data_IF_548221135403
#
_entry.id   IF_548221135403
#
_cell.length_a   1.000
_cell.length_b   1.000
_cell.length_c   1.000
_cell.angle_alpha   90.00
_cell.angle_beta   90.00
_cell.angle_gamma   90.00
#
_symmetry.space_group_name_H-M   'P 1'
#
loop_
_entity.id
_entity.type
_entity.pdbx_description
1 polymer ?
#
# COMPACT_ATOMS: atom_id res chain seq x y z
N UNK A 1 -8.32 -14.89 -24.98
CA UNK A 1 -7.25 -15.23 -24.06
C UNK A 1 -7.59 -14.78 -22.85
N UNK A 2 -8.14 -15.35 -21.38
CA UNK A 2 -8.43 -14.09 -20.09
C UNK A 2 -6.82 -14.00 -19.90
N UNK A 3 -6.72 -12.91 -20.02
CA UNK A 3 -5.73 -12.34 -19.03
C UNK A 3 -6.11 -12.63 -18.02
N UNK A 4 -5.28 -13.34 -16.79
CA UNK A 4 -5.68 -14.33 -15.49
C UNK A 4 -5.60 -12.96 -15.21
N UNK A 5 -6.31 -12.44 -14.16
CA UNK A 5 -6.20 -11.34 -13.04
C UNK A 5 -5.53 -11.41 -11.77
N UNK A 6 -5.31 -13.31 -11.20
CA UNK A 6 -4.36 -13.42 -10.40
C UNK A 6 -2.81 -12.72 -10.95
N UNK A 7 -2.70 -13.41 -11.65
CA UNK A 7 -1.41 -12.76 -12.60
C UNK A 7 -0.69 -11.03 -12.72
N UNK A 8 -2.26 -10.48 -12.88
CA UNK A 8 -2.16 -9.46 -13.06
C UNK A 8 -1.85 -8.73 -11.57
N UNK A 9 -2.51 -9.18 -10.62
CA UNK A 9 -2.53 -8.92 -9.27
C UNK A 9 -0.91 -9.08 -8.47
N UNK A 10 -0.37 -10.41 -8.80
CA UNK A 10 0.60 -10.64 -8.67
C UNK A 10 2.21 -10.27 -9.14
N UNK A 11 2.24 -9.50 -10.42
CA UNK A 11 2.79 -8.45 -11.10
C UNK A 11 2.90 -7.34 -10.77
N UNK A 12 1.58 -6.45 -10.14
CA UNK A 12 1.35 -5.12 -9.54
C UNK A 12 2.36 -5.35 -8.39
N UNK A 13 1.55 -6.25 -7.38
CA UNK A 13 2.50 -6.29 -5.99
C UNK A 13 4.15 -6.21 -5.92
N UNK A 14 4.89 -7.37 -7.18
CA UNK A 14 5.93 -7.40 -7.57
C UNK A 14 6.54 -6.19 -7.85
N UNK A 15 6.06 -5.58 -8.65
CA UNK A 15 5.98 -3.94 -9.09
C UNK A 15 6.55 -2.86 -7.70
N UNK A 16 5.01 -2.94 -6.79
CA UNK A 16 5.23 -2.11 -5.76
C UNK A 16 6.22 -2.39 -5.05
N UNK A 17 6.36 -3.63 -4.71
CA UNK A 17 7.30 -4.32 -3.81
C UNK A 17 9.06 -3.33 -4.07
N UNK A 18 9.30 -4.06 -5.70
CA UNK A 18 10.38 -3.61 -6.27
C UNK A 18 10.65 -1.68 -6.09
N UNK A 19 9.30 -1.03 -6.60
CA UNK A 19 9.65 0.15 -6.55
C UNK A 19 10.03 0.87 -4.76
N UNK A 20 9.24 0.24 -4.02
CA UNK A 20 9.49 1.08 -2.93
C UNK A 20 10.85 0.47 -2.11
N UNK A 21 11.13 -0.50 -2.68
CA UNK A 21 13.18 -0.68 -2.17
C UNK A 21 13.49 0.01 -2.95
N UNK A 22 13.42 0.06 -4.69
CA UNK A 22 14.38 1.35 -5.09
C UNK A 22 14.44 2.82 -4.80
N UNK A 23 12.97 3.27 -4.22
CA UNK A 23 13.06 4.68 -4.02
C UNK A 23 12.91 5.13 -2.77
N UNK A 24 13.07 4.05 -1.26
CA UNK A 24 12.93 4.27 -0.38
C UNK A 24 14.70 4.15 -0.25
N UNK A 25 15.46 3.85 -1.32
CA UNK A 25 16.89 3.36 -1.14
C UNK A 25 17.18 1.70 -0.26
N UNK A 26 16.21 0.93 -0.02
CA UNK A 26 16.53 -0.32 1.24
C UNK A 26 17.06 -0.99 0.39
N UNK A 27 18.08 -1.80 2.04
CA UNK A 27 19.10 -2.58 1.17
C UNK A 27 18.10 -4.31 1.56
N UNK A 28 17.52 -4.21 2.25
CA UNK A 28 16.87 -5.33 1.89
C UNK A 28 15.25 -5.40 1.27
N UNK A 29 14.74 -6.30 1.01
CA UNK A 29 13.93 -6.16 -0.05
C UNK A 29 12.55 -6.62 0.61
N UNK A 30 11.99 -5.47 -0.02
CA UNK A 30 10.27 -5.56 0.63
C UNK A 30 9.87 -6.58 0.26
N UNK A 31 9.28 -7.66 0.76
CA UNK A 31 8.53 -9.09 0.21
C UNK A 31 6.83 -8.93 0.67
N UNK A 32 6.42 -9.69 -0.68
CA UNK A 32 5.06 -10.12 -0.43
C UNK A 32 4.52 -11.08 0.51
N UNK A 33 3.41 -11.15 1.01
CA UNK A 33 3.04 -12.18 2.20
C UNK A 33 2.24 -13.06 1.16
N UNK A 34 3.28 -14.12 1.07
CA UNK A 34 2.68 -15.32 0.80
C UNK A 34 1.39 -16.23 1.46
N UNK A 35 1.58 -16.25 2.59
CA UNK A 35 0.45 -17.56 3.36
C UNK A 35 -0.66 -16.44 3.51
N UNK A 36 -1.41 -17.04 1.95
CA UNK A 36 -2.99 -17.04 1.78
C UNK A 36 -4.27 -18.13 2.64
N UNK A 37 -3.46 -19.04 3.40
CA UNK A 37 -4.27 -20.42 3.46
C UNK A 37 -4.00 -20.34 4.86
N UNK A 38 -4.15 -20.05 5.69
CA UNK A 38 -4.18 -20.09 7.23
C UNK A 38 -4.66 -19.61 7.93
N UNK A 39 -4.79 -17.97 7.89
CA UNK A 39 -5.91 -16.76 8.44
C UNK A 39 -6.15 -15.72 7.11
N UNK A 40 -7.82 -15.16 6.77
CA UNK A 40 -8.10 -14.51 5.75
C UNK A 40 -7.06 -13.28 5.70
N UNK A 41 -6.64 -12.92 6.30
CA UNK A 41 -5.71 -11.25 7.00
C UNK A 41 -5.15 -11.26 6.98
N UNK A 42 -4.34 -10.52 5.74
CA UNK A 42 -2.57 -10.92 5.62
C UNK A 42 -2.99 -9.67 4.48
N UNK A 43 -1.91 -7.94 4.56
CA UNK A 43 -1.85 -6.91 3.38
C UNK A 43 -0.96 -8.22 2.33
N UNK A 44 -1.23 -7.43 1.21
CA UNK A 44 -0.27 -8.03 0.24
C UNK A 44 1.25 -7.35 0.50
N UNK A 45 1.79 -6.63 0.76
CA UNK A 45 3.36 -6.18 1.47
C UNK A 45 2.97 -5.40 2.45
N UNK A 46 3.92 -5.33 3.84
CA UNK A 46 4.45 -4.73 4.77
C UNK A 46 6.10 -3.98 4.96
N UNK A 47 5.82 -2.70 5.26
CA UNK A 47 6.72 -2.33 5.69
C UNK A 47 6.75 -1.69 7.20
N UNK A 48 7.62 -2.13 7.93
CA UNK A 48 7.39 -1.63 9.57
C UNK A 48 6.14 -2.29 10.02
N UNK A 49 5.03 -0.68 10.33
CA UNK A 49 3.84 -0.69 10.68
C UNK A 49 2.58 -0.64 9.43
N UNK A 50 3.23 -0.09 8.43
CA UNK A 50 2.16 -0.10 6.96
C UNK A 50 2.09 -1.08 6.72
N UNK A 51 0.49 -1.93 6.62
CA UNK A 51 -0.43 -2.48 5.99
C UNK A 51 -0.25 -2.01 4.20
N UNK A 52 0.33 -2.75 3.29
CA UNK A 52 -0.17 -2.21 2.08
C UNK A 52 -0.82 -2.92 0.93
N UNK A 53 -2.34 -2.89 0.43
CA UNK A 53 -2.92 -3.12 -0.49
C UNK A 53 -2.86 -3.26 -1.42
N UNK A 54 -2.42 -3.86 -2.59
CA UNK A 54 -2.08 -3.33 -4.41
C UNK A 54 -3.14 -3.88 -5.36
N UNK A 55 -3.87 -2.72 -5.58
CA UNK A 55 -5.18 -2.80 -6.50
C UNK A 55 -4.91 -2.44 -7.63
N UNK A 56 -4.88 -3.26 -9.24
CA UNK A 56 -4.60 -3.20 -10.36
C UNK A 56 -5.92 -3.24 -11.02
N UNK A 57 -6.80 -1.84 -11.69
CA UNK A 57 -7.83 -2.47 -12.77
C UNK A 57 -7.34 -1.83 -14.02
N UNK A 58 -8.46 -2.36 -14.97
CA UNK A 58 -8.65 -1.65 -16.63
C UNK A 58 -8.77 0.23 -16.42
N UNK A 59 -9.95 0.04 -15.97
CA UNK A 59 -10.35 1.35 -15.81
C UNK A 59 -11.13 1.44 -14.49
N UNK A 60 -11.39 3.08 -14.35
CA UNK A 60 -11.71 3.56 -12.68
C UNK A 60 -10.87 4.70 -13.14
N UNK A 61 -11.62 5.64 -11.70
CA UNK A 61 -10.68 7.13 -11.19
C UNK A 61 -10.27 7.15 -9.98
N UNK A 62 -11.82 6.72 -9.37
CA UNK A 62 -11.29 6.37 -7.79
C UNK A 62 -11.36 4.89 -7.51
N UNK A 63 -11.11 4.40 -6.31
CA UNK A 63 -10.87 3.10 -6.16
C UNK A 63 -11.89 2.71 -5.58
N UNK A 64 -12.84 1.79 -5.42
CA UNK A 64 -13.79 0.82 -4.97
C UNK A 64 -13.85 1.38 -3.49
N UNK A 65 -14.91 1.30 -2.37
CA UNK A 65 -14.96 1.33 -1.08
C UNK A 65 -14.50 -0.25 -0.77
N UNK A 66 -15.16 -1.03 -1.26
CA UNK A 66 -14.56 -2.58 -0.85
C UNK A 66 -13.03 -2.84 -0.90
N UNK A 67 -12.37 -1.81 -1.56
CA UNK A 67 -10.54 -2.28 -1.60
C UNK A 67 -10.34 -1.58 -0.41
N UNK A 68 -10.80 -0.29 0.11
CA UNK A 68 -10.58 0.42 1.37
C UNK A 68 -10.67 -0.57 2.44
N UNK A 69 -11.83 -1.18 2.82
CA UNK A 69 -12.47 -2.25 4.01
C UNK A 69 -11.61 -2.92 4.26
N UNK A 70 -10.53 -3.81 2.51
CA UNK A 70 -10.34 -5.09 2.52
C UNK A 70 -8.83 -4.41 3.69
N UNK A 71 -8.45 -2.88 3.12
CA UNK A 71 -6.89 -2.82 3.92
C UNK A 71 -7.25 -2.62 5.24
N UNK A 72 -8.35 -2.06 5.99
CA UNK A 72 -8.96 -1.67 6.93
C UNK A 72 -9.04 -3.14 7.75
N UNK A 73 -9.48 -4.20 7.17
CA UNK A 73 -9.66 -5.48 7.65
C UNK A 73 -8.67 -6.21 8.37
N UNK A 74 -7.19 -5.90 7.51
CA UNK A 74 -6.19 -6.53 8.28
C UNK A 74 -5.55 -5.64 9.12
N UNK A 75 -5.90 -4.76 9.32
CA UNK A 75 -5.37 -3.66 10.21
C UNK A 75 -5.36 -3.68 11.66
N UNK A 76 -4.04 -4.06 11.99
CA UNK A 76 -4.00 -4.06 13.65
C UNK A 76 -4.10 -2.65 14.62
N UNK A 77 -4.08 -2.35 15.99
CA UNK A 77 -3.77 -1.47 16.79
C UNK A 77 -2.35 -1.07 16.09
N UNK A 78 -2.51 0.33 15.90
CA UNK A 78 -1.14 1.10 15.94
C UNK A 78 -0.07 0.56 14.05
N UNK A 79 -1.26 0.11 13.42
CA UNK A 79 -0.56 -0.52 12.53
C UNK A 79 -1.26 0.92 11.25
N UNK A 80 -0.50 1.19 10.20
CA UNK A 80 -1.05 1.71 9.14
C UNK A 80 -1.67 1.71 7.57
N UNK A 81 -2.70 2.15 7.40
CA UNK A 81 -3.40 1.15 6.73
C UNK A 81 -2.79 2.09 5.60
N UNK A 82 -2.45 1.55 4.16
CA UNK A 82 -2.53 2.10 2.57
C UNK A 82 -2.96 1.28 1.23
N UNK A 83 -3.59 1.92 0.45
CA UNK A 83 -3.83 1.49 -0.74
C UNK A 83 -3.07 1.96 -1.66
N UNK A 84 -2.55 1.57 -2.50
CA UNK A 84 -1.59 1.09 -3.70
C UNK A 84 -2.46 0.85 -4.85
N UNK A 85 -2.67 1.84 -5.62
CA UNK A 85 -3.82 1.60 -7.04
C UNK A 85 -2.97 1.62 -8.06
N UNK A 86 -3.70 1.47 -9.42
CA UNK A 86 -3.80 1.70 -11.06
C UNK A 86 -4.15 1.56 -11.39
N UNK A 87 -5.31 2.25 -12.23
CA UNK A 87 -5.55 1.75 -13.73
C UNK A 87 -5.14 2.17 -14.99
N UNK A 88 -5.09 1.98 -16.12
CA UNK A 88 -4.26 1.36 -17.21
C UNK A 88 -4.91 3.26 -18.00
N UNK A 89 -3.02 3.50 -18.58
CA UNK A 89 -3.03 4.72 -18.77
C UNK A 89 -2.98 5.61 -17.61
N UNK A 90 -3.07 5.67 -16.36
CA UNK A 90 -3.09 6.97 -14.90
C UNK A 90 -1.75 6.31 -14.35
N UNK A 91 -1.60 7.50 -13.17
CA UNK A 91 -0.19 7.45 -12.62
C UNK A 91 -0.84 6.52 -11.86
N UNK A 92 0.03 5.58 -10.37
CA UNK A 92 0.20 5.42 -9.19
C UNK A 92 -0.29 6.47 -8.13
N UNK A 93 -1.64 5.57 -7.28
CA UNK A 93 -1.79 6.55 -6.75
C UNK A 93 -1.52 5.62 -5.21
N UNK A 94 -1.52 6.49 -3.77
CA UNK A 94 -1.53 5.67 -2.79
C UNK A 94 -2.82 6.52 -1.92
N UNK A 95 -4.09 5.68 -1.35
CA UNK A 95 -4.87 6.44 -0.18
C UNK A 95 -4.15 5.63 0.97
N UNK A 96 -4.43 6.90 1.59
CA UNK A 96 -3.85 6.58 3.18
C UNK A 96 -5.14 7.61 4.09
N UNK A 97 -5.28 7.37 5.38
CA UNK A 97 -6.25 8.62 6.57
C UNK A 97 -5.41 9.33 6.48
N UNK A 98 -5.87 10.57 6.66
CA UNK A 98 -5.76 12.03 6.60
C UNK A 98 -4.74 12.07 7.64
N UNK A 99 -5.20 11.62 8.89
CA UNK A 99 -4.42 11.22 10.41
C UNK A 99 -2.74 10.95 10.13
N UNK A 100 -2.48 9.91 8.87
CA UNK A 100 -0.96 9.74 8.57
C UNK A 100 -0.58 10.94 8.67
N UNK A 101 -0.68 11.77 7.99
CA UNK A 101 -0.39 12.85 7.61
C UNK A 101 0.20 13.79 8.91
N UNK A 102 -0.56 14.51 9.09
CA UNK A 102 -0.67 14.96 10.75
C UNK A 102 -1.42 14.33 11.99
N UNK A 103 -1.34 13.71 12.72
CA UNK A 103 -1.61 13.61 14.06
C UNK A 103 -3.11 13.86 14.83
N UNK A 104 -2.53 15.52 14.39
CA UNK A 104 -3.56 16.35 14.96
C UNK A 104 -4.59 16.39 14.12
N UNK A 105 -4.88 15.77 13.27
CA UNK A 105 -6.10 15.38 12.68
C UNK A 105 -6.52 13.97 12.74
N UNK A 106 -6.86 13.71 13.94
CA UNK A 106 -7.41 12.38 14.00
C UNK A 106 -9.21 11.67 14.00
N UNK A 107 -9.38 11.89 12.95
CA UNK A 107 -10.57 11.55 12.19
C UNK A 107 -10.15 10.45 11.08
N UNK A 108 -10.01 9.62 11.60
CA UNK A 108 -9.89 7.92 10.77
C UNK A 108 -10.67 7.99 9.25
N UNK A 109 -11.94 8.30 9.39
CA UNK A 109 -12.88 8.26 8.28
C UNK A 109 -12.38 9.26 6.97
N UNK A 110 -11.78 10.11 7.43
CA UNK A 110 -10.73 11.33 6.59
C UNK A 110 -9.70 10.00 5.69
N UNK A 111 -9.90 10.72 4.07
CA UNK A 111 -8.69 9.69 3.35
C UNK A 111 -8.63 10.75 2.39
N UNK A 112 -7.27 10.61 2.23
CA UNK A 112 -6.45 11.54 0.92
C UNK A 112 -6.05 10.58 -0.13
N UNK A 113 -5.48 11.00 -1.15
CA UNK A 113 -4.80 9.89 -2.17
C UNK A 113 -3.93 11.31 -2.70
N UNK A 114 -2.79 10.12 -2.76
CA UNK A 114 -0.99 11.12 -2.59
C UNK A 114 -0.75 10.33 -3.84
N UNK A 115 0.15 10.93 -4.91
CA UNK A 115 0.75 10.64 -5.83
C UNK A 115 1.68 9.82 -4.93
N UNK A 116 2.94 9.04 -5.98
CA UNK A 116 3.91 8.27 -5.38
C UNK A 116 4.99 8.82 -4.66
N UNK A 117 5.29 9.21 -5.22
CA UNK A 117 6.95 10.35 -4.91
C UNK A 117 6.45 10.97 -3.02
N UNK A 118 5.18 11.42 -3.50
CA UNK A 118 4.58 12.54 -2.16
C UNK A 118 4.39 11.34 -1.29
N UNK A 119 4.14 10.06 -1.17
CA UNK A 119 4.51 8.88 -0.71
C UNK A 119 5.75 8.29 0.22
N UNK A 120 6.38 7.95 -0.89
CA UNK A 120 7.78 8.21 -0.70
C UNK A 120 7.92 9.04 0.04
N UNK A 121 7.93 10.34 0.00
CA UNK A 121 8.36 11.57 0.95
C UNK A 121 7.69 11.80 2.10
N UNK A 122 6.72 11.32 2.56
CA UNK A 122 6.12 10.73 3.49
C UNK A 122 6.68 10.16 4.50
N UNK A 123 6.92 8.60 3.87
CA UNK A 123 7.64 7.65 4.40
C UNK A 123 9.19 8.00 4.99
N UNK A 124 9.82 8.72 4.04
CA UNK A 124 11.49 9.03 4.74
C UNK A 124 11.11 10.19 5.80
N UNK A 125 10.18 11.04 5.49
CA UNK A 125 10.12 12.15 6.69
C UNK A 125 9.84 12.09 7.78
N UNK A 126 8.79 11.07 8.10
CA UNK A 126 8.14 10.68 9.17
C UNK A 126 8.23 9.44 9.66
N UNK A 127 8.12 8.25 8.73
CA UNK A 127 8.47 7.27 9.07
C UNK A 127 9.47 6.60 8.98
N UNK A 128 10.43 6.97 9.22
CA UNK A 128 11.95 6.35 9.37
C UNK A 128 12.20 5.55 10.23
N UNK A 129 10.89 5.17 11.29
CA UNK A 129 11.32 4.07 12.25
C UNK A 129 10.60 2.53 11.26
N UNK A 130 9.86 2.60 10.92
CA UNK A 130 9.28 1.82 9.88
C UNK A 130 10.14 1.49 9.02
N UNK A 131 11.40 2.16 8.65
CA UNK A 131 12.20 1.67 7.83
C UNK A 131 13.48 0.94 8.29
N UNK A 132 13.56 1.03 9.08
CA UNK A 132 15.21 0.70 9.86
C UNK A 132 15.70 -0.81 9.82
N UNK A 133 14.14 -1.57 9.76
CA UNK A 133 14.32 -3.24 9.28
C UNK A 133 14.80 -3.64 8.29
N UNK A 134 14.59 -2.21 6.93
CA UNK A 134 15.08 -2.99 5.92
C UNK A 134 16.57 -2.11 5.48
N UNK A 135 17.10 -1.13 6.37
CA UNK A 135 18.19 -0.62 6.77
C UNK A 135 18.99 -1.86 7.03
#
# INVERSE_FOLDING_TARGET
MTINQRKKGHDFERKIAKKLQEDLNLLKPVRRILNQYQEKNHPDLKIGRWNIECKAYKKGFEPATAWWDQVLGVNGDGEFPALVYKFDNKPIRVRVMVKNLNEQLSDTSKLVDLNWESFIYLLNEKYQIDLESHK
#
